data_IF_624788418374
#
_entry.id   IF_624788418374
#
_cell.length_a   1.000
_cell.length_b   1.000
_cell.length_c   1.000
_cell.angle_alpha   90.00
_cell.angle_beta   90.00
_cell.angle_gamma   90.00
#
_symmetry.space_group_name_H-M   'P 1'
#
loop_
_entity.id
_entity.type
_entity.pdbx_description
1 polymer ?
#
# COMPACT_ATOMS: atom_id res chain seq x y z
N UNK A 1 -22.69 9.59 -2.16
CA UNK A 1 -21.31 10.01 -2.08
C UNK A 1 -21.32 8.45 -3.54
N UNK A 2 -21.45 8.89 -5.00
CA UNK A 2 -20.95 8.24 -5.83
C UNK A 2 -20.03 7.51 -5.45
N UNK A 3 -19.95 6.17 -5.93
CA UNK A 3 -19.36 4.98 -5.85
C UNK A 3 -19.00 4.79 -7.11
N UNK A 4 -18.44 5.69 -7.79
CA UNK A 4 -18.01 5.57 -8.89
C UNK A 4 -16.99 6.62 -8.97
N UNK A 5 -17.10 8.22 -8.31
CA UNK A 5 -16.40 9.04 -7.70
C UNK A 5 -15.47 8.75 -6.40
N UNK A 6 -16.03 7.64 -5.68
CA UNK A 6 -14.63 6.79 -4.52
C UNK A 6 -13.43 6.47 -5.39
N UNK A 7 -14.26 5.37 -6.08
CA UNK A 7 -13.33 4.45 -7.50
C UNK A 7 -12.21 5.58 -8.05
N UNK A 8 -12.91 6.70 -8.52
CA UNK A 8 -12.44 7.42 -9.32
C UNK A 8 -11.14 8.36 -8.32
N UNK A 9 -11.24 8.37 -7.38
CA UNK A 9 -10.30 9.17 -5.96
C UNK A 9 -9.14 7.90 -5.58
N UNK A 10 -9.96 6.43 -5.10
CA UNK A 10 -8.91 5.44 -4.51
C UNK A 10 -7.97 4.98 -5.47
N UNK A 11 -8.35 4.68 -6.83
CA UNK A 11 -7.55 3.75 -8.13
C UNK A 11 -5.85 4.70 -7.91
N UNK A 12 -6.66 6.29 -8.44
CA UNK A 12 -4.92 7.34 -8.24
C UNK A 12 -4.28 7.07 -7.30
N UNK A 13 -5.12 7.14 -6.11
CA UNK A 13 -4.09 6.80 -4.84
C UNK A 13 -3.58 5.68 -4.49
N UNK A 14 -4.31 4.13 -4.88
CA UNK A 14 -3.42 3.34 -4.87
C UNK A 14 -2.29 3.35 -5.51
N UNK A 15 -2.31 4.09 -6.56
CA UNK A 15 -1.33 4.12 -7.85
C UNK A 15 -0.23 4.56 -7.08
N UNK A 16 -0.02 5.40 -6.35
CA UNK A 16 0.50 6.65 -5.83
C UNK A 16 1.69 6.27 -4.46
N UNK A 17 0.59 5.42 -4.04
CA UNK A 17 1.02 4.74 -2.61
C UNK A 17 2.13 3.75 -3.14
N UNK A 18 1.97 2.73 -3.85
CA UNK A 18 2.32 1.69 -4.91
C UNK A 18 3.58 2.47 -5.73
N UNK A 19 3.81 3.49 -5.99
CA UNK A 19 5.01 3.84 -6.72
C UNK A 19 5.56 4.48 -5.76
N UNK A 20 5.31 5.23 -4.85
CA UNK A 20 6.12 5.68 -3.51
C UNK A 20 6.72 4.55 -2.59
N UNK A 21 6.28 3.37 -2.48
CA UNK A 21 6.49 2.33 -1.70
C UNK A 21 7.73 1.82 -2.37
N UNK A 22 7.41 1.95 -3.90
CA UNK A 22 8.42 1.27 -4.68
C UNK A 22 10.06 1.85 -4.63
N UNK A 23 9.63 3.31 -5.07
CA UNK A 23 10.67 4.59 -5.08
C UNK A 23 11.37 3.98 -3.48
N UNK A 24 10.93 4.12 -2.36
CA UNK A 24 11.53 4.13 -0.85
C UNK A 24 12.27 2.49 -0.69
N UNK A 25 11.78 1.73 -1.41
CA UNK A 25 12.14 -0.11 -1.51
C UNK A 25 13.65 0.45 -2.45
N UNK A 26 13.77 1.39 -3.78
CA UNK A 26 14.83 1.48 -4.55
C UNK A 26 15.71 2.40 -3.55
N UNK A 27 15.20 3.25 -3.00
CA UNK A 27 15.84 4.18 -2.32
C UNK A 27 16.69 4.33 -1.23
N UNK A 28 16.12 3.70 -0.42
CA UNK A 28 16.50 3.60 1.22
C UNK A 28 15.63 2.38 1.92
N UNK A 29 16.24 0.88 1.21
CA UNK A 29 16.10 -0.39 1.68
C UNK A 29 16.14 -0.80 3.24
N UNK A 30 16.64 0.40 3.85
CA UNK A 30 16.48 -0.29 5.65
C UNK A 30 15.25 0.45 6.23
N UNK A 31 14.55 1.86 5.39
CA UNK A 31 13.37 2.48 5.59
C UNK A 31 12.81 1.44 5.23
N UNK A 32 12.75 1.41 3.70
CA UNK A 32 11.78 0.32 3.78
C UNK A 32 11.33 -0.90 4.18
N UNK A 33 12.32 -1.79 4.96
CA UNK A 33 12.51 -3.06 5.97
C UNK A 33 11.87 -2.82 7.02
N UNK A 34 11.36 -1.76 7.58
CA UNK A 34 10.99 -0.65 9.27
C UNK A 34 9.69 -0.82 8.01
N UNK A 35 9.71 -0.31 7.45
CA UNK A 35 7.67 -0.54 6.97
C UNK A 35 7.51 -1.45 6.44
N UNK A 36 7.91 -2.67 5.78
CA UNK A 36 7.30 -4.04 5.97
C UNK A 36 7.35 -4.76 6.95
N UNK A 37 8.07 -4.18 8.48
CA UNK A 37 7.94 -4.93 9.27
C UNK A 37 7.02 -4.64 10.08
N UNK A 38 6.61 -3.43 10.32
CA UNK A 38 4.79 -2.75 10.78
C UNK A 38 3.94 -3.40 9.85
N UNK A 39 4.07 -3.01 8.50
CA UNK A 39 2.70 -3.15 7.76
C UNK A 39 2.45 -4.87 7.89
N UNK A 40 3.71 -5.76 7.83
CA UNK A 40 3.35 -7.14 7.77
C UNK A 40 2.78 -7.71 9.18
N UNK A 41 2.85 -6.76 9.83
CA UNK A 41 1.76 -7.14 11.87
C UNK A 41 0.74 -6.48 11.07
N UNK A 42 0.07 -5.54 11.06
CA UNK A 42 -1.03 -4.52 10.88
C UNK A 42 -1.83 -4.94 10.30
N UNK A 43 -1.36 -5.50 8.88
CA UNK A 43 -2.65 -6.17 7.56
C UNK A 43 -3.43 -6.71 8.45
N UNK A 44 -2.66 -8.64 8.82
CA UNK A 44 -3.58 -9.91 9.76
C UNK A 44 -4.60 -8.90 10.30
N UNK A 45 -4.35 -7.74 11.60
CA UNK A 45 -5.09 -6.70 12.34
C UNK A 45 -5.73 -6.53 11.70
N UNK A 46 -5.98 -5.35 10.45
CA UNK A 46 -6.42 -4.52 9.88
C UNK A 46 -7.73 -5.92 9.29
N UNK A 47 -6.95 -6.68 8.98
CA UNK A 47 -8.20 -7.73 7.87
C UNK A 47 -9.27 -8.19 8.72
N UNK A 48 -8.63 -8.60 10.45
CA UNK A 48 -9.35 -9.24 11.38
C UNK A 48 -10.67 -8.00 11.65
N UNK A 49 -10.23 -6.61 11.70
CA UNK A 49 -10.82 -5.66 12.32
C UNK A 49 -11.71 -5.37 10.85
N UNK A 50 -11.14 -5.54 10.18
CA UNK A 50 -12.91 -5.52 8.77
C UNK A 50 -13.93 -6.00 8.95
N UNK A 51 -13.12 -7.90 8.99
CA UNK A 51 -13.88 -8.62 8.69
C UNK A 51 -15.09 -8.80 9.94
N UNK A 52 -14.51 -8.46 11.22
CA UNK A 52 -15.46 -8.16 12.19
C UNK A 52 -15.95 -6.99 12.12
N UNK A 53 -16.16 -5.80 11.82
CA UNK A 53 -16.76 -4.73 12.07
C UNK A 53 -17.54 -5.31 10.84
N UNK A 54 -17.55 -5.78 10.26
CA UNK A 54 -18.20 -6.03 8.47
C UNK A 54 -19.52 -6.83 9.08
N UNK A 55 -19.02 -7.93 9.74
CA UNK A 55 -20.21 -9.19 10.40
C UNK A 55 -21.20 -8.44 11.03
N UNK A 56 -19.95 -8.09 12.29
CA UNK A 56 -20.85 -7.29 13.20
C UNK A 56 -22.09 -6.10 12.54
N UNK A 57 -21.59 -5.20 11.85
CA UNK A 57 -22.51 -4.11 10.99
C UNK A 57 -23.94 -4.73 10.27
N UNK A 58 -23.49 -6.40 9.74
CA UNK A 58 -24.49 -7.03 9.07
C UNK A 58 -25.72 -7.56 10.07
N UNK A 59 -25.13 -7.88 11.16
CA UNK A 59 -25.65 -8.50 12.04
C UNK A 59 -26.70 -7.62 12.87
N UNK A 60 -26.26 -6.71 12.99
CA UNK A 60 -26.95 -5.34 13.62
C UNK A 60 -27.49 -4.10 13.38
N UNK A 61 -27.74 -4.01 11.64
CA UNK A 61 -28.38 -3.16 10.99
C UNK A 61 -28.54 -4.37 9.57
N UNK A 62 -30.25 -4.35 9.67
CA UNK A 62 -30.82 -5.13 8.45
C UNK A 62 -30.78 -3.94 7.40
N UNK A 63 -30.88 -2.90 7.09
CA UNK A 63 -30.49 -1.87 6.15
C UNK A 63 -29.34 -1.22 5.83
N UNK A 64 -29.20 -1.67 4.61
CA UNK A 64 -27.38 -1.52 4.16
C UNK A 64 -26.68 -2.53 4.34
N UNK A 65 -27.16 -3.91 4.31
CA UNK A 65 -26.12 -5.58 4.56
C UNK A 65 -25.74 -4.97 3.42
N UNK A 66 -26.00 -5.08 2.15
CA UNK A 66 -25.71 -5.41 0.91
C UNK A 66 -24.27 -4.27 0.74
N UNK A 67 -24.39 -3.17 0.89
CA UNK A 67 -23.77 -2.30 0.74
C UNK A 67 -21.97 -2.37 1.72
N UNK A 68 -23.10 -2.69 3.18
CA UNK A 68 -21.61 -2.93 3.92
C UNK A 68 -20.99 -4.12 3.72
N UNK A 69 -21.68 -4.91 3.10
CA UNK A 69 -20.89 -6.67 2.84
C UNK A 69 -20.12 -6.31 1.19
N UNK A 70 -20.68 -5.19 0.51
CA UNK A 70 -19.84 -4.86 -0.85
C UNK A 70 -18.55 -3.81 -0.53
N UNK A 71 -18.37 -3.39 0.11
CA UNK A 71 -17.41 -2.08 1.24
C UNK A 71 -16.21 -3.06 1.83
N UNK A 72 -16.73 -3.74 2.95
CA UNK A 72 -15.96 -4.92 3.30
C UNK A 72 -14.82 -5.85 2.23
N UNK A 73 -15.90 -6.28 1.45
CA UNK A 73 -15.26 -7.27 0.41
C UNK A 73 -14.42 -6.54 -0.09
N UNK A 74 -14.37 -5.49 -0.65
CA UNK A 74 -13.19 -4.62 -1.59
C UNK A 74 -11.96 -3.91 -0.55
N UNK A 75 -12.48 -3.81 0.78
CA UNK A 75 -11.50 -3.66 1.98
C UNK A 75 -10.82 -4.88 2.41
N UNK A 76 -11.52 -6.35 2.30
CA UNK A 76 -10.38 -7.43 2.42
C UNK A 76 -9.75 -8.08 1.25
N UNK A 77 -10.42 -7.61 -0.14
CA UNK A 77 -9.44 -7.94 -1.26
C UNK A 77 -8.13 -7.15 -0.96
N UNK A 78 -8.27 -5.79 -0.93
CA UNK A 78 -7.48 -4.79 -1.27
C UNK A 78 -6.47 -4.76 -0.45
N UNK A 79 -6.58 -5.43 1.17
CA UNK A 79 -5.70 -5.71 1.95
C UNK A 79 -5.06 -6.98 1.81
N UNK A 80 -5.79 -7.98 1.47
CA UNK A 80 -4.67 -9.69 0.77
C UNK A 80 -4.12 -9.09 -0.23
N UNK A 81 -4.27 -8.34 -1.36
CA UNK A 81 -3.67 -7.72 -2.52
C UNK A 81 -2.00 -7.12 -2.10
N UNK A 82 -2.35 -6.41 -1.07
CA UNK A 82 -1.06 -5.50 -0.20
C UNK A 82 -0.17 -6.09 0.50
N UNK A 83 -0.73 -7.38 0.98
CA UNK A 83 -0.31 -8.28 1.48
C UNK A 83 0.29 -9.38 0.63
N UNK A 84 0.07 -9.36 -0.50
CA UNK A 84 0.50 -10.51 -1.99
C UNK A 84 1.57 -9.21 -2.33
N UNK A 85 1.36 -8.12 -2.39
CA UNK A 85 2.71 -7.70 -3.02
C UNK A 85 3.81 -7.32 -2.51
N UNK A 86 4.18 -8.11 -1.38
CA UNK A 86 5.16 -7.83 -0.03
C UNK A 86 6.33 -8.49 -0.96
N UNK A 87 6.26 -9.23 -1.17
CA UNK A 87 7.66 -10.26 -2.21
C UNK A 87 7.94 -9.58 -3.61
N UNK A 88 7.08 -8.44 -3.65
CA UNK A 88 7.39 -7.96 -5.11
C UNK A 88 8.60 -6.55 -4.68
N UNK A 89 8.03 -5.65 -3.55
CA UNK A 89 8.78 -4.59 -2.92
C UNK A 89 10.09 -5.25 -1.90
N UNK A 90 9.59 -6.27 -1.84
CA UNK A 90 10.93 -7.11 -0.96
C UNK A 90 12.61 -7.04 -2.01
N UNK A 91 11.84 -7.56 -3.33
CA UNK A 91 12.93 -8.00 -4.35
C UNK A 91 13.75 -6.66 -5.11
N UNK A 92 12.09 -5.93 -4.91
CA UNK A 92 12.84 -4.65 -6.01
C UNK A 92 14.09 -3.99 -4.97
N UNK A 93 13.90 -3.95 -4.08
CA UNK A 93 14.65 -3.63 -2.62
C UNK A 93 16.23 -4.18 -2.05
N UNK A 94 15.95 -5.08 -2.89
CA UNK A 94 17.42 -6.19 -3.25
C UNK A 94 18.15 -6.00 -4.58
N UNK A 95 18.19 -5.15 -5.61
CA UNK A 95 18.01 -5.25 -6.53
C UNK A 95 19.33 -3.89 -6.36
N UNK A 96 20.77 -4.22 -6.98
CA UNK A 96 21.54 -3.07 -7.18
C UNK A 96 21.24 -1.81 -7.55
N UNK A 97 21.46 -0.90 -6.82
CA UNK A 97 20.94 0.91 -6.65
C UNK A 97 21.39 0.72 -8.44
N UNK A 98 21.28 1.79 -9.07
CA UNK A 98 21.43 2.56 -10.13
C UNK A 98 22.47 3.26 -9.94
N UNK A 99 23.75 3.05 -10.37
CA UNK A 99 24.58 3.85 -9.94
C UNK A 99 24.66 5.06 -10.11
N UNK A 100 23.91 6.37 -9.42
CA UNK A 100 23.67 7.34 -9.46
C UNK A 100 24.85 7.95 -10.17
N UNK A 101 25.14 7.99 -11.26
CA UNK A 101 26.06 9.00 -12.37
C UNK A 101 25.85 10.37 -11.21
N UNK A 102 27.10 10.83 -10.47
CA UNK A 102 27.23 12.10 -10.21
C UNK A 102 27.47 13.16 -11.16
N UNK A 103 26.58 13.99 -10.98
CA UNK A 103 26.24 14.62 -12.19
C UNK A 103 28.12 15.74 -12.30
N UNK A 104 28.54 15.59 -13.17
CA UNK A 104 30.20 15.67 -12.96
C UNK A 104 30.31 17.62 -13.22
N UNK A 105 29.35 18.40 -12.64
CA UNK A 105 29.40 19.61 -12.40
C UNK A 105 29.67 19.96 -10.79
N UNK A 106 30.36 19.27 -10.01
CA UNK A 106 30.76 19.92 -8.55
C UNK A 106 32.52 19.88 -9.28
N UNK A 107 32.83 18.82 -10.04
CA UNK A 107 34.55 18.74 -10.44
C UNK A 107 35.28 20.21 -11.26
N UNK A 108 34.30 21.08 -11.74
CA UNK A 108 34.00 21.99 -12.07
C UNK A 108 34.81 23.67 -11.38
N UNK A 109 34.38 23.37 -10.27
CA UNK A 109 34.55 25.12 -9.52
C UNK A 109 35.84 25.00 -8.72
N UNK A 110 36.52 23.89 -8.67
CA UNK A 110 37.95 24.02 -7.92
C UNK A 110 39.23 23.89 -8.96
N UNK A 111 39.61 24.05 -9.67
CA UNK A 111 40.45 24.68 -10.62
C UNK A 111 40.77 26.34 -11.01
#
# INVERSE_FOLDING_TARGET
>A
MDWKFFLGLTIPAVGAAFVWLTKVAREDPPLYAEIDGVLTRWIPTALFGVVFLMVFSMVTWDAGRGDVGFIGGILILGLLQLRSAFPFFRRVAALPRPHRETPAEEQRTTR
#
